data_IF_080185991534
#
_entry.id   IF_080185991534
#
_cell.length_a   1.000
_cell.length_b   1.000
_cell.length_c   1.000
_cell.angle_alpha   90.00
_cell.angle_beta   90.00
_cell.angle_gamma   90.00
#
_symmetry.space_group_name_H-M   'P 1'
#
loop_
_entity.id
_entity.type
_entity.pdbx_description
1 polymer ?
#
# COMPACT_ATOMS: atom_id res chain seq x y z
N UNK A 1 1.21 17.55 -11.25
CA UNK A 1 1.20 16.34 -11.91
C UNK A 1 0.18 15.80 -10.22
N UNK A 2 -0.41 16.45 -9.51
CA UNK A 2 -1.43 15.71 -8.40
C UNK A 2 -2.97 15.34 -8.99
N UNK A 3 -3.04 16.59 -9.65
CA UNK A 3 -4.55 17.12 -10.01
C UNK A 3 -5.09 15.58 -10.87
N UNK A 4 -4.13 15.66 -12.08
CA UNK A 4 -4.60 14.24 -13.28
C UNK A 4 -4.38 12.48 -12.46
N UNK A 5 -3.82 12.79 -11.79
CA UNK A 5 -3.35 11.50 -10.98
C UNK A 5 -4.83 11.46 -10.19
N UNK A 6 -5.06 12.28 -9.49
CA UNK A 6 -5.88 12.39 -8.03
C UNK A 6 -7.56 12.23 -8.99
N UNK A 7 -7.62 12.55 -10.04
CA UNK A 7 -9.06 12.68 -11.34
C UNK A 7 -8.87 10.68 -11.22
N UNK A 8 -7.74 10.35 -11.46
CA UNK A 8 -7.64 9.46 -12.41
C UNK A 8 -8.07 7.89 -11.42
N UNK A 9 -7.47 8.10 -10.11
CA UNK A 9 -7.58 7.54 -8.79
C UNK A 9 -9.28 7.38 -8.63
N UNK A 10 -9.47 8.79 -8.98
CA UNK A 10 -11.26 8.81 -8.53
C UNK A 10 -12.04 8.01 -9.24
N UNK A 11 -12.05 8.37 -11.00
CA UNK A 11 -12.47 7.71 -11.67
C UNK A 11 -12.20 5.90 -11.94
N UNK A 12 -11.43 5.25 -11.27
CA UNK A 12 -10.90 4.44 -11.08
C UNK A 12 -11.54 3.37 -9.95
N UNK A 13 -11.76 4.75 -8.65
CA UNK A 13 -12.54 3.72 -7.92
C UNK A 13 -13.35 4.13 -8.16
N UNK A 14 -14.16 4.75 -8.87
CA UNK A 14 -16.09 4.41 -8.75
C UNK A 14 -15.96 3.46 -10.03
N UNK A 15 -15.43 3.67 -10.80
CA UNK A 15 -15.56 2.11 -12.15
C UNK A 15 -15.46 1.08 -11.56
N UNK A 16 -14.47 1.01 -10.45
CA UNK A 16 -14.67 -0.77 -9.79
C UNK A 16 -15.90 -0.58 -9.07
N UNK A 17 -16.32 0.41 -8.36
CA UNK A 17 -17.42 0.56 -6.98
C UNK A 17 -18.94 0.12 -7.68
N UNK A 18 -18.88 0.79 -9.14
CA UNK A 18 -20.07 0.27 -10.04
C UNK A 18 -20.01 -1.40 -10.61
N UNK A 19 -18.75 -1.56 -11.11
CA UNK A 19 -18.78 -2.57 -11.71
C UNK A 19 -18.66 -4.01 -10.25
N UNK A 20 -18.64 -3.55 -9.41
CA UNK A 20 -18.78 -4.43 -7.75
C UNK A 20 -20.05 -4.72 -7.93
N UNK A 21 -21.44 -4.32 -8.92
CA UNK A 21 -22.83 -4.61 -8.70
C UNK A 21 -23.01 -6.33 -9.61
N UNK A 22 -22.27 -6.15 -10.69
CA UNK A 22 -22.11 -7.51 -11.55
C UNK A 22 -20.77 -8.39 -11.10
N UNK A 23 -19.31 -7.48 -10.56
CA UNK A 23 -18.70 -8.79 -10.48
C UNK A 23 -17.86 -8.78 -8.99
N UNK A 24 -17.98 -10.72 -8.87
CA UNK A 24 -17.60 -10.68 -7.26
C UNK A 24 -16.13 -10.15 -6.75
N UNK A 25 -15.26 -10.01 -7.56
CA UNK A 25 -14.23 -9.09 -7.17
C UNK A 25 -14.29 -8.09 -6.60
N UNK A 26 -14.72 -7.38 -7.41
CA UNK A 26 -14.95 -6.08 -7.29
C UNK A 26 -15.94 -5.75 -6.58
N UNK A 27 -16.73 -6.58 -6.57
CA UNK A 27 -17.51 -6.51 -4.95
C UNK A 27 -17.11 -6.48 -3.65
N UNK A 28 -15.88 -7.34 -3.23
CA UNK A 28 -14.99 -7.60 -2.53
C UNK A 28 -14.04 -6.65 -1.76
N UNK A 29 -13.66 -5.69 -3.70
CA UNK A 29 -12.78 -4.54 -3.60
C UNK A 29 -14.01 -4.16 -2.91
N UNK A 30 -14.92 -3.53 -2.72
CA UNK A 30 -15.65 -1.96 -2.42
C UNK A 30 -15.95 -2.85 -0.97
N UNK A 31 -16.59 -3.78 -0.49
CA UNK A 31 -16.62 -4.28 0.93
C UNK A 31 -15.87 -3.95 1.59
N UNK A 32 -14.80 -4.58 1.25
CA UNK A 32 -13.46 -4.70 2.04
C UNK A 32 -13.04 -3.21 2.50
N UNK A 33 -13.31 -1.91 1.95
CA UNK A 33 -13.03 -0.89 1.61
C UNK A 33 -14.04 -0.21 2.72
N UNK A 34 -14.79 -0.17 2.69
CA UNK A 34 -16.27 -0.04 3.71
C UNK A 34 -15.83 0.39 5.09
N UNK A 35 -15.63 1.33 5.73
CA UNK A 35 -15.15 1.70 7.48
C UNK A 35 -13.90 1.23 7.51
N UNK A 36 -13.11 0.91 6.27
CA UNK A 36 -11.29 0.58 6.59
C UNK A 36 -10.45 1.57 7.64
N UNK A 37 -10.59 2.94 6.88
CA UNK A 37 -9.68 3.94 8.07
C UNK A 37 -10.35 3.98 9.32
N UNK A 38 -11.64 4.10 9.84
CA UNK A 38 -11.96 4.07 10.78
C UNK A 38 -11.57 2.97 11.42
N UNK A 39 -11.76 1.61 11.18
CA UNK A 39 -11.28 0.29 11.34
C UNK A 39 -9.66 0.53 11.68
N UNK A 40 -8.87 0.97 10.94
CA UNK A 40 -7.13 1.16 10.91
C UNK A 40 -7.07 1.85 12.28
N UNK A 41 -7.87 3.28 12.30
CA UNK A 41 -7.42 4.08 13.19
C UNK A 41 -7.77 3.55 14.61
N UNK A 42 -8.81 2.51 14.47
CA UNK A 42 -9.18 2.10 16.02
C UNK A 42 -8.28 1.23 16.55
N UNK A 43 -7.59 0.29 15.41
CA UNK A 43 -6.99 -1.00 16.36
C UNK A 43 -5.49 0.12 16.31
N UNK A 44 -5.18 1.34 15.20
CA UNK A 44 -3.97 1.58 15.93
C UNK A 44 -3.89 2.46 16.71
N UNK A 45 -5.18 2.83 18.20
CA UNK A 45 -4.94 4.00 18.77
C UNK A 45 -4.39 3.35 20.07
N UNK A 46 -4.44 2.44 20.38
CA UNK A 46 -3.57 1.74 21.40
C UNK A 46 -2.57 1.04 21.11
N UNK A 47 -2.07 0.96 19.89
CA UNK A 47 -0.61 0.30 19.32
C UNK A 47 0.64 1.34 19.66
N UNK A 48 1.39 0.81 20.22
CA UNK A 48 2.20 1.41 21.13
C UNK A 48 3.58 1.09 20.82
N UNK A 49 3.69 -0.38 19.91
CA UNK A 49 5.26 -0.50 18.97
C UNK A 49 5.67 0.14 18.05
N UNK A 50 6.90 -0.20 17.65
CA UNK A 50 7.51 0.66 16.39
C UNK A 50 6.66 -0.19 15.51
N UNK A 51 6.40 0.26 14.82
CA UNK A 51 5.37 -0.36 13.28
C UNK A 51 6.31 -0.18 11.62
N UNK A 52 6.05 -1.23 10.73
CA UNK A 52 6.75 -1.46 9.85
C UNK A 52 5.48 -1.61 8.97
N UNK A 53 5.29 -0.96 7.92
CA UNK A 53 3.79 -1.11 6.78
C UNK A 53 4.76 -1.79 5.68
N UNK A 54 4.19 -2.94 5.70
CA UNK A 54 4.65 -3.25 4.20
C UNK A 54 3.51 -3.85 3.33
N UNK A 55 3.50 -3.27 2.03
CA UNK A 55 2.53 -3.17 0.62
C UNK A 55 2.81 -4.19 0.30
N UNK A 56 1.65 -5.37 -0.75
CA UNK A 56 1.81 -5.91 -1.55
C UNK A 56 0.71 -5.78 -2.43
N UNK A 57 0.36 -5.93 -3.91
CA UNK A 57 -0.88 -5.32 -4.39
C UNK A 57 -1.42 -6.84 -4.30
N UNK A 58 -0.89 -7.92 -4.66
CA UNK A 58 -1.42 -9.13 -4.58
C UNK A 58 -0.90 -10.07 -4.02
N UNK A 59 -1.17 -11.42 -4.15
CA UNK A 59 -0.75 -12.50 -3.35
C UNK A 59 0.55 -12.91 -4.10
N UNK A 60 0.90 -12.87 -5.15
CA UNK A 60 2.18 -13.30 -5.66
C UNK A 60 3.42 -11.93 -5.52
N UNK A 61 3.05 -10.81 -5.05
CA UNK A 61 3.90 -10.14 -4.38
C UNK A 61 4.02 -9.84 -3.02
N UNK A 62 3.00 -10.24 -2.64
CA UNK A 62 3.41 -11.07 -0.78
C UNK A 62 4.44 -12.12 -0.47
N UNK A 63 4.14 -13.66 -1.48
CA UNK A 63 5.00 -14.03 -1.21
C UNK A 63 6.62 -13.54 -1.53
N UNK A 64 6.96 -12.35 -2.19
CA UNK A 64 7.92 -12.13 -2.24
C UNK A 64 8.40 -11.17 -0.89
N UNK A 65 7.48 -10.60 0.04
CA UNK A 65 7.64 -10.02 1.06
C UNK A 65 7.56 -10.89 2.28
N UNK A 66 7.46 -12.32 1.96
CA UNK A 66 7.27 -12.82 2.83
C UNK A 66 8.57 -13.21 4.04
N UNK A 67 9.89 -13.54 2.85
CA UNK A 67 10.91 -13.53 3.61
C UNK A 67 11.86 -12.44 3.98
N UNK A 68 11.18 -11.56 4.04
CA UNK A 68 11.55 -10.14 4.79
C UNK A 68 10.51 -9.99 6.01
N UNK A 69 9.22 -10.42 5.81
CA UNK A 69 8.66 -10.28 7.38
C UNK A 69 8.98 -11.92 8.28
N UNK A 70 9.13 -12.83 7.38
CA UNK A 70 9.80 -13.87 8.58
C UNK A 70 10.99 -13.36 9.30
N UNK A 71 11.76 -12.53 8.73
CA UNK A 71 13.23 -12.29 9.21
C UNK A 71 13.07 -11.35 9.99
N UNK A 72 11.81 -10.04 9.93
CA UNK A 72 11.49 -9.25 10.86
C UNK A 72 10.80 -9.87 12.45
N UNK A 73 10.06 -10.71 11.84
CA UNK A 73 9.98 -11.55 13.30
C UNK A 73 10.63 -12.51 14.23
N UNK A 74 12.08 -12.80 13.28
CA UNK A 74 12.77 -13.71 13.78
C UNK A 74 13.59 -12.50 14.68
N UNK A 75 14.06 -11.21 13.58
CA UNK A 75 15.24 -10.60 14.69
C UNK A 75 14.53 -9.40 15.08
N UNK A 76 13.75 -9.13 15.13
CA UNK A 76 12.95 -7.80 15.78
C UNK A 76 11.38 -7.80 15.87
N UNK A 77 11.27 -9.54 16.99
CA UNK A 77 9.87 -9.51 17.57
C UNK A 77 8.89 -8.54 18.13
N UNK A 78 9.60 -7.26 18.97
CA UNK A 78 8.88 -5.91 19.40
C UNK A 78 8.16 -5.32 18.77
N UNK A 79 7.86 -4.96 17.10
CA UNK A 79 8.33 -4.23 16.23
C UNK A 79 6.57 -5.12 15.74
N UNK A 80 5.71 -4.07 15.32
CA UNK A 80 4.52 -4.07 14.88
C UNK A 80 4.23 -4.25 13.36
N UNK A 81 3.87 -5.03 12.66
CA UNK A 81 4.12 -5.69 11.22
C UNK A 81 2.51 -5.17 10.53
N UNK A 82 2.54 -4.23 10.10
CA UNK A 82 1.50 -3.96 9.15
C UNK A 82 1.56 -4.15 8.02
N UNK A 83 0.57 -4.87 7.74
CA UNK A 83 0.66 -5.16 5.51
C UNK A 83 -0.56 -5.08 5.47
N UNK A 84 -0.60 -4.51 4.02
CA UNK A 84 -1.67 -4.36 3.02
C UNK A 84 -1.69 -4.55 1.68
N UNK A 85 -2.97 -4.76 1.14
CA UNK A 85 -2.60 -5.09 -0.41
C UNK A 85 -4.43 -4.48 -0.67
N UNK A 86 -3.61 -4.39 -1.80
CA UNK A 86 -4.57 -3.76 -2.99
C UNK A 86 -5.76 -4.63 -3.54
N UNK A 87 -5.08 -5.69 -3.61
CA UNK A 87 -6.32 -6.86 -4.26
C UNK A 87 -6.92 -7.86 -3.43
N UNK A 88 -8.24 -8.12 -3.31
CA UNK A 88 -8.93 -9.12 -3.13
C UNK A 88 -8.35 -10.39 -2.85
N UNK A 89 -7.27 -10.82 -4.00
CA UNK A 89 -6.75 -12.08 -4.49
C UNK A 89 -5.34 -12.26 -2.93
N UNK A 90 -5.09 -11.01 -2.64
CA UNK A 90 -3.86 -10.88 -1.80
C UNK A 90 -4.12 -11.17 -0.24
N UNK A 91 -5.74 -9.95 0.13
CA UNK A 91 -6.03 -10.22 0.92
C UNK A 91 -6.85 -10.97 1.76
N UNK A 92 -8.03 -11.78 0.98
CA UNK A 92 -8.99 -12.53 0.89
C UNK A 92 -7.70 -13.85 1.57
N UNK A 93 -6.98 -14.15 0.88
CA UNK A 93 -6.23 -15.44 1.57
C UNK A 93 -5.12 -15.15 2.39
N UNK A 94 -4.65 -13.94 2.60
CA UNK A 94 -3.68 -13.47 3.89
C UNK A 94 -4.18 -12.43 5.20
N UNK A 95 -5.14 -12.54 5.25
CA UNK A 95 -6.55 -11.79 5.64
C UNK A 95 -5.99 -11.75 7.69
N UNK A 96 -5.62 -13.13 7.94
CA UNK A 96 -5.77 -14.53 9.21
C UNK A 96 -4.26 -14.89 8.82
N UNK A 97 -2.89 -14.19 8.51
CA UNK A 97 -1.45 -14.43 8.45
C UNK A 97 -0.95 -14.21 9.86
N UNK A 98 -0.89 -15.48 10.17
CA UNK A 98 -0.80 -15.02 11.51
C UNK A 98 1.37 -14.45 11.98
N UNK A 99 2.00 -14.01 11.05
CA UNK A 99 3.07 -13.39 11.17
C UNK A 99 3.02 -12.09 11.26
N UNK A 100 1.84 -11.19 10.81
CA UNK A 100 1.71 -9.72 10.64
C UNK A 100 0.85 -9.49 11.70
N UNK A 101 1.19 -8.49 12.68
CA UNK A 101 -0.29 -7.93 13.60
C UNK A 101 -1.78 -7.38 12.84
N UNK A 102 -1.31 -6.90 12.28
CA UNK A 102 -2.66 -6.07 11.19
C UNK A 102 -2.15 -6.53 9.77
N UNK A 103 -3.40 -6.93 9.15
CA UNK A 103 -3.48 -6.91 7.54
C UNK A 103 -4.57 -6.54 7.24
N UNK A 104 -4.62 -5.18 6.44
CA UNK A 104 -5.64 -4.43 5.56
C UNK A 104 -5.63 -4.37 4.32
N UNK A 105 -6.87 -4.26 4.02
CA UNK A 105 -6.80 -3.52 2.23
C UNK A 105 -5.90 -2.34 2.56
N UNK A 106 -5.54 -1.76 1.50
CA UNK A 106 -5.01 -0.28 0.99
C UNK A 106 -6.05 0.48 0.85
N UNK A 107 -5.91 1.42 1.78
CA UNK A 107 -7.12 2.77 1.42
C UNK A 107 -6.93 3.10 -0.31
N UNK A 108 -7.72 3.64 -1.22
CA UNK A 108 -7.80 4.44 -2.28
C UNK A 108 -6.80 5.38 -2.46
N UNK A 109 -5.67 5.58 -2.91
CA UNK A 109 -5.15 6.56 -3.11
C UNK A 109 -5.09 8.17 -3.19
N UNK A 110 -5.98 8.01 -2.66
CA UNK A 110 -6.58 9.81 -2.61
C UNK A 110 -5.62 10.88 -1.59
N UNK A 111 -5.40 12.02 -1.66
CA UNK A 111 -4.75 12.72 -0.28
C UNK A 111 -5.54 12.53 1.07
N UNK A 112 -6.59 12.70 0.74
CA UNK A 112 -7.07 12.44 2.15
C UNK A 112 -7.06 10.91 2.74
N UNK A 113 -7.25 10.09 2.00
CA UNK A 113 -7.12 8.37 2.43
C UNK A 113 -5.97 8.42 2.55
N UNK A 114 -4.52 8.82 2.13
CA UNK A 114 -3.38 8.82 2.39
C UNK A 114 -2.43 9.31 3.79
N UNK A 115 -3.34 10.21 3.72
CA UNK A 115 -2.73 11.42 4.90
C UNK A 115 -3.61 10.67 5.88
N UNK A 116 -4.49 10.12 6.28
CA UNK A 116 -5.34 9.38 7.48
C UNK A 116 -4.95 8.24 7.80
N UNK A 117 -4.34 7.22 6.22
CA UNK A 117 -3.77 6.01 6.83
C UNK A 117 -2.27 6.36 7.50
N UNK A 118 -1.92 7.45 7.01
CA UNK A 118 -0.29 7.52 7.34
C UNK A 118 -0.24 7.90 8.83
N UNK A 119 -1.32 8.90 8.80
CA UNK A 119 -1.47 9.19 10.33
C UNK A 119 -1.81 8.61 11.34
N UNK A 120 -2.81 7.03 10.97
CA UNK A 120 -3.28 6.39 12.20
C UNK A 120 -2.04 5.10 12.32
N UNK A 121 -1.22 4.69 11.12
CA UNK A 121 -0.41 3.68 11.27
C UNK A 121 1.00 4.43 11.42
N UNK A 122 1.50 5.29 11.64
CA UNK A 122 2.46 6.10 11.88
C UNK A 122 3.67 5.00 11.50
N UNK A 123 3.87 4.92 10.73
CA UNK A 123 5.37 3.43 10.12
C UNK A 123 6.91 4.29 10.16
N UNK A 124 7.12 3.37 11.26
CA UNK A 124 8.81 4.17 10.87
C UNK A 124 9.47 4.18 10.06
N UNK A 125 9.02 2.36 8.97
CA UNK A 125 10.09 1.85 8.07
C UNK A 125 8.31 1.54 7.23
N UNK A 126 8.72 2.15 5.50
CA UNK A 126 7.61 1.45 5.00
C UNK A 126 8.34 0.63 3.58
N UNK A 127 7.49 -0.41 3.19
CA UNK A 127 8.23 -0.96 2.12
C UNK A 127 7.34 -1.62 1.15
N UNK A 128 7.42 -0.92 0.37
CA UNK A 128 6.45 -1.60 -1.36
C UNK A 128 6.95 -2.70 -1.69
N UNK A 129 6.46 -3.49 -2.72
CA UNK A 129 6.58 -4.83 -3.93
C UNK A 129 6.98 -4.91 -4.87
N UNK A 130 7.44 -4.56 -5.78
CA UNK A 130 7.52 -4.53 -6.94
C UNK A 130 7.02 -2.83 -7.66
N UNK A 131 5.75 -2.50 -8.64
CA UNK A 131 5.81 -1.66 -8.86
C UNK A 131 4.57 -1.28 -8.34
N UNK A 132 4.67 -0.68 -7.26
CA UNK A 132 3.42 -0.28 -6.17
C UNK A 132 3.83 1.09 -6.27
N UNK A 133 3.25 2.29 -6.91
CA UNK A 133 3.41 3.24 -7.21
C UNK A 133 2.65 4.57 -6.95
N UNK A 134 1.92 4.46 -5.51
CA UNK A 134 0.59 4.90 -5.18
C UNK A 134 1.18 6.71 -4.44
N UNK A 135 0.84 7.49 -5.32
CA UNK A 135 2.06 8.88 -5.11
C UNK A 135 1.18 9.43 -4.06
N UNK A 136 0.03 9.41 -3.73
CA UNK A 136 -0.60 10.13 -2.64
C UNK A 136 0.16 9.32 -1.15
N UNK A 137 0.19 8.08 -1.19
CA UNK A 137 0.81 7.38 0.10
C UNK A 137 2.08 8.06 0.38
N UNK A 138 2.70 7.33 -1.34
CA UNK A 138 3.83 7.86 -0.87
C UNK A 138 4.96 9.38 -0.41
N UNK A 139 3.94 10.40 -1.50
CA UNK A 139 3.76 11.96 -0.77
C UNK A 139 3.97 12.22 0.50
N UNK A 140 2.93 11.33 1.51
CA UNK A 140 2.84 11.48 2.56
C UNK A 140 3.72 11.05 4.13
N UNK A 141 4.28 9.60 3.43
CA UNK A 141 5.61 9.06 3.67
C UNK A 141 6.89 10.04 3.61
N UNK A 142 7.34 10.62 2.68
CA UNK A 142 7.75 11.51 2.54
C UNK A 142 8.07 12.77 3.60
N UNK A 143 6.86 13.33 3.22
CA UNK A 143 6.92 14.50 4.20
C UNK A 143 6.91 14.07 6.02
N UNK A 144 6.34 12.71 6.47
CA UNK A 144 6.83 12.53 7.61
C UNK A 144 8.23 11.89 7.66
N UNK A 145 9.20 11.93 6.47
CA UNK A 145 10.49 11.49 6.45
C UNK A 145 10.52 10.05 6.93
N UNK A 146 9.69 9.32 6.47
CA UNK A 146 9.60 7.97 6.91
C UNK A 146 10.15 7.37 6.12
N UNK A 147 11.41 6.59 6.12
CA UNK A 147 12.26 5.58 5.17
C UNK A 147 11.59 4.80 4.63
N UNK A 148 11.36 5.12 3.41
CA UNK A 148 10.77 3.98 2.37
C UNK A 148 11.56 3.16 1.53
N UNK A 149 11.15 1.68 1.35
CA UNK A 149 12.07 0.85 0.07
C UNK A 149 11.20 0.35 -0.88
N UNK A 150 11.74 0.29 -1.78
CA UNK A 150 11.28 -0.53 -3.20
C UNK A 150 11.93 -1.98 -3.17
N UNK A 151 11.51 -3.58 -2.79
CA UNK A 151 11.77 -4.20 -2.71
C UNK A 151 11.70 -4.96 -4.42
N UNK A 152 11.98 -6.21 -4.83
CA UNK A 152 11.64 -6.81 -5.49
C UNK A 152 11.39 -6.18 -6.82
N UNK A 153 11.85 -4.94 -7.67
CA UNK A 153 11.29 -4.46 -8.49
C UNK A 153 12.58 -4.76 -9.75
N UNK A 154 12.25 -4.33 -10.67
CA UNK A 154 13.04 -5.01 -11.96
C UNK A 154 12.70 -3.96 -13.14
N UNK A 155 13.47 -2.94 -13.02
CA UNK A 155 13.59 -2.22 -14.16
C UNK A 155 14.26 -2.21 -15.65
N UNK A 156 12.98 -2.85 -16.31
CA UNK A 156 13.82 -3.05 -17.86
C UNK A 156 13.75 -1.80 -18.44
N UNK A 157 14.40 -2.01 -19.70
CA UNK A 157 14.93 -0.95 -20.56
C UNK A 157 13.90 -0.19 -21.26
N UNK A 158 12.84 -1.25 -21.68
CA UNK A 158 11.38 -1.31 -22.03
C UNK A 158 10.37 -0.50 -21.23
N UNK A 159 10.31 -0.38 -19.97
CA UNK A 159 9.54 0.10 -18.90
C UNK A 159 9.38 1.47 -19.28
N UNK A 160 7.77 2.30 -18.80
CA UNK A 160 7.85 3.46 -19.03
C UNK A 160 8.61 3.86 -18.59
N UNK A 161 8.87 3.91 -17.74
CA UNK A 161 10.44 4.67 -16.83
C UNK A 161 11.18 5.09 -18.08
N UNK A 162 11.88 4.50 -19.08
CA UNK A 162 13.33 4.89 -19.83
C UNK A 162 12.50 5.08 -20.90
N UNK A 163 11.05 5.56 -21.48
CA UNK A 163 10.38 6.15 -22.58
C UNK A 163 10.33 7.56 -22.57
N UNK A 164 10.81 8.68 -23.40
CA UNK A 164 11.47 9.83 -23.93
C UNK A 164 10.44 10.40 -22.92
N UNK A 165 8.98 9.91 -22.75
CA UNK A 165 7.96 10.70 -21.83
C UNK A 165 7.89 10.24 -20.65
N UNK A 166 8.32 9.09 -19.82
CA UNK A 166 8.24 8.55 -18.69
C UNK A 166 9.32 9.93 -17.60
N UNK A 167 9.86 10.50 -18.40
CA UNK A 167 11.35 11.03 -17.48
C UNK A 167 10.71 11.92 -16.60
N UNK A 168 9.19 13.01 -16.34
CA UNK A 168 8.77 13.13 -15.40
C UNK A 168 8.22 12.21 -14.14
N UNK A 169 7.96 10.76 -14.92
CA UNK A 169 7.20 9.84 -13.54
C UNK A 169 8.39 9.70 -13.15
N UNK A 170 9.48 9.09 -13.59
CA UNK A 170 11.13 8.93 -12.87
C UNK A 170 11.50 9.65 -11.95
N UNK A 171 11.29 11.23 -12.83
CA UNK A 171 11.96 11.93 -11.39
C UNK A 171 10.98 12.05 -9.93
N UNK A 172 9.49 12.07 -10.50
CA UNK A 172 8.75 12.02 -9.39
C UNK A 172 8.71 10.93 -8.31
N UNK A 173 9.06 9.83 -8.96
CA UNK A 173 9.40 8.44 -8.10
C UNK A 173 10.88 8.35 -7.66
N UNK A 174 11.49 9.33 -8.00
CA UNK A 174 13.40 9.34 -7.58
C UNK A 174 12.94 9.66 -6.12
N UNK A 175 11.70 10.85 -6.22
CA UNK A 175 11.79 11.77 -5.52
C UNK A 175 11.14 11.04 -3.88
N UNK A 176 10.24 10.47 -4.21
CA UNK A 176 9.79 9.81 -3.60
C UNK A 176 9.73 8.55 -2.49
N UNK A 177 11.08 7.62 -3.28
CA UNK A 177 11.69 6.83 -2.24
C UNK A 177 13.04 6.96 -2.00
#
# INVERSE_FOLDING_TARGET
MGSLYNIGIRCYTAAIATAGVAHAKARLWREGRRGLLERIEGDMAHETRARVWIHAASLGEFEQARPIIDKLRKERPEVAIVVTFFSPSGYEIRKDYNKADYVYYLAADTPQNARRFTEAVAPQVAIFVKYEFWLNHLAELRRRHTPTYLVSAIFRRNSIFFRPWGGAWRRALLLLY
#
